data_IF_525591782507
#
_entry.id   IF_525591782507
#
_cell.length_a   1.000
_cell.length_b   1.000
_cell.length_c   1.000
_cell.angle_alpha   90.00
_cell.angle_beta   90.00
_cell.angle_gamma   90.00
#
_symmetry.space_group_name_H-M   'P 1'
#
loop_
_entity.id
_entity.type
_entity.pdbx_description
1 polymer ?
#
# COMPACT_ATOMS: atom_id res chain seq x y z
N UNK A 1 5.50 -0.57 17.32
CA UNK A 1 5.14 -2.13 17.83
C UNK A 1 3.87 -2.41 16.43
N UNK A 2 2.96 -1.59 15.76
CA UNK A 2 2.19 -1.68 15.04
C UNK A 2 2.55 -2.02 13.10
N UNK A 3 3.59 -1.12 12.77
CA UNK A 3 4.01 -1.40 11.92
C UNK A 3 4.92 -2.79 12.10
N UNK A 4 6.05 -3.62 13.21
CA UNK A 4 6.11 -4.42 12.71
C UNK A 4 5.68 -5.51 12.86
N UNK A 5 4.04 -6.06 13.62
CA UNK A 5 2.74 -6.61 13.72
C UNK A 5 2.64 -6.56 11.86
N UNK A 6 1.96 -5.57 11.15
CA UNK A 6 1.96 -5.57 9.79
C UNK A 6 2.95 -6.39 8.84
N UNK A 7 4.30 -5.70 9.19
CA UNK A 7 5.27 -6.36 8.17
C UNK A 7 5.13 -8.07 8.70
N UNK A 8 5.02 -8.18 9.62
CA UNK A 8 5.18 -10.13 9.76
C UNK A 8 3.78 -10.54 9.49
N UNK A 9 2.88 -9.91 9.19
CA UNK A 9 1.74 -10.42 8.97
C UNK A 9 1.30 -10.38 7.20
N UNK A 10 2.13 -9.12 6.76
CA UNK A 10 2.39 -9.02 5.12
C UNK A 10 3.47 -10.57 4.72
N UNK A 11 4.41 -10.60 5.75
CA UNK A 11 5.18 -11.67 5.86
C UNK A 11 4.35 -13.23 5.56
N UNK A 12 3.29 -13.75 6.24
CA UNK A 12 2.81 -14.86 6.13
C UNK A 12 1.91 -14.55 5.26
N UNK A 13 1.36 -13.43 4.54
CA UNK A 13 0.77 -13.22 3.40
C UNK A 13 1.64 -13.97 2.14
N UNK A 14 2.87 -13.82 1.82
CA UNK A 14 3.50 -13.83 0.84
C UNK A 14 3.87 -15.46 1.02
N UNK A 15 4.48 -16.01 2.64
CA UNK A 15 4.69 -17.12 2.46
C UNK A 15 3.32 -18.45 2.19
N UNK A 16 2.22 -17.52 2.06
CA UNK A 16 0.84 -18.83 1.59
C UNK A 16 0.78 -18.36 0.32
N UNK A 17 0.73 -17.15 -0.59
CA UNK A 17 0.13 -16.43 -1.47
C UNK A 17 1.17 -16.96 -2.74
N UNK A 18 0.39 -17.83 -3.53
CA UNK A 18 0.95 -19.10 -4.62
C UNK A 18 -0.83 -19.27 -5.48
N UNK A 19 -0.17 -20.14 -6.67
CA UNK A 19 -1.33 -19.94 -7.55
C UNK A 19 -2.15 -21.37 -6.85
N UNK A 20 -3.37 -21.58 -6.83
CA UNK A 20 -3.92 -23.00 -6.17
C UNK A 20 -4.36 -22.71 -4.97
N UNK A 21 -4.31 -21.68 -3.73
CA UNK A 21 -4.34 -21.18 -2.48
C UNK A 21 -5.58 -19.98 -2.85
N UNK A 22 -6.90 -20.33 -1.92
CA UNK A 22 -8.01 -19.42 -2.15
C UNK A 22 -7.50 -18.08 -1.28
N UNK A 23 -8.28 -16.92 -2.00
CA UNK A 23 -7.71 -15.13 -1.62
C UNK A 23 -7.59 -15.37 -0.18
N UNK A 24 -9.27 -15.90 0.81
CA UNK A 24 -9.53 -16.18 1.93
C UNK A 24 -8.33 -16.97 2.96
N UNK A 25 -8.10 -17.88 2.52
CA UNK A 25 -6.62 -18.21 3.00
C UNK A 25 -5.35 -17.83 3.14
N UNK A 26 -5.33 -16.69 1.94
CA UNK A 26 -4.40 -16.00 2.17
C UNK A 26 -4.08 -14.66 3.20
N UNK A 27 -6.04 -14.26 3.11
CA UNK A 27 -5.50 -13.35 4.08
C UNK A 27 -5.93 -13.90 5.73
N UNK A 28 -6.08 -15.12 5.64
CA UNK A 28 -6.55 -15.73 6.98
C UNK A 28 -5.30 -16.00 7.35
N UNK A 29 -4.25 -16.22 6.51
CA UNK A 29 -2.61 -16.15 7.53
C UNK A 29 -2.32 -15.25 8.30
N UNK A 30 -2.67 -13.49 7.53
CA UNK A 30 -2.06 -12.45 7.96
C UNK A 30 -2.82 -12.18 9.63
N UNK A 31 -4.64 -12.66 9.34
CA UNK A 31 -4.85 -12.24 10.73
C UNK A 31 -4.40 -13.31 11.58
N UNK A 32 -4.18 -14.83 11.49
CA UNK A 32 -3.64 -15.02 12.12
C UNK A 32 -2.38 -14.82 13.06
N UNK A 33 -1.42 -14.25 12.49
CA UNK A 33 0.03 -14.15 12.68
C UNK A 33 -0.49 -12.69 13.01
N UNK A 34 -1.04 -11.69 13.21
CA UNK A 34 -1.16 -10.62 14.22
C UNK A 34 -1.56 -11.14 15.06
N UNK A 35 -3.10 -12.05 15.53
CA UNK A 35 -3.23 -12.64 16.37
C UNK A 35 -1.95 -13.09 17.54
N UNK A 36 -0.91 -13.86 16.83
CA UNK A 36 -0.25 -14.77 17.76
C UNK A 36 1.08 -13.22 18.19
N UNK A 37 0.83 -12.49 17.83
CA UNK A 37 1.74 -11.42 18.31
C UNK A 37 0.77 -10.67 19.20
N UNK A 38 -0.45 -10.80 19.24
CA UNK A 38 -1.36 -10.05 20.41
C UNK A 38 -1.00 -8.63 19.80
N UNK A 39 -1.76 -8.64 18.57
CA UNK A 39 -2.37 -7.52 17.67
C UNK A 39 -3.41 -7.80 17.32
N UNK A 40 -3.97 -6.96 16.55
CA UNK A 40 -5.25 -7.06 16.50
C UNK A 40 -5.19 -6.20 14.57
N UNK A 41 -6.30 -6.64 13.57
CA UNK A 41 -6.34 -5.96 12.65
C UNK A 41 -7.12 -4.58 12.47
N UNK A 42 -6.26 -3.84 11.88
CA UNK A 42 -6.30 -2.24 12.16
C UNK A 42 -7.83 -1.60 11.44
N UNK A 43 -8.19 -2.50 10.26
CA UNK A 43 -9.02 -2.57 9.12
C UNK A 43 -8.88 -4.14 8.69
N UNK A 44 -10.11 -4.43 8.08
CA UNK A 44 -10.41 -6.02 7.57
C UNK A 44 -9.28 -5.68 6.25
N UNK A 45 -8.48 -7.25 6.48
CA UNK A 45 -6.96 -7.13 5.55
C UNK A 45 -7.96 -7.64 3.96
N UNK A 46 -7.57 -7.09 3.47
CA UNK A 46 -7.91 -6.94 2.22
C UNK A 46 -6.98 -7.83 1.27
N UNK A 47 -7.35 -9.36 0.58
CA UNK A 47 -6.69 -9.65 -0.62
C UNK A 47 -7.52 -9.89 -1.53
N UNK A 48 -7.21 -9.15 -2.39
CA UNK A 48 -8.01 -9.66 -4.13
C UNK A 48 -6.76 -9.71 -5.05
N UNK A 49 -7.61 -10.87 -6.47
CA UNK A 49 -6.84 -11.04 -7.63
C UNK A 49 -7.33 -11.20 -8.53
N UNK A 50 -6.92 -10.88 -9.80
CA UNK A 50 -7.45 -10.80 -10.86
C UNK A 50 -8.25 -9.46 -11.35
N UNK A 51 -9.25 -9.47 -11.85
CA UNK A 51 -10.58 -8.12 -12.08
C UNK A 51 -10.63 -7.36 -10.91
N UNK A 52 -10.64 -8.08 -9.55
CA UNK A 52 -11.28 -7.49 -8.38
C UNK A 52 -9.58 -6.48 -7.65
N UNK A 53 -8.60 -7.29 -8.15
CA UNK A 53 -7.39 -6.05 -7.91
C UNK A 53 -7.18 -4.70 -8.38
N UNK A 54 -8.61 -4.71 -9.45
CA UNK A 54 -8.61 -2.94 -10.26
C UNK A 54 -9.50 -2.63 -9.32
N UNK A 55 -10.07 -2.73 -7.89
CA UNK A 55 -10.94 -2.52 -7.35
C UNK A 55 -9.84 -1.54 -6.04
N UNK A 56 -10.29 -0.43 -5.82
CA UNK A 56 -9.34 0.13 -5.13
C UNK A 56 -9.86 -0.64 -3.23
N UNK A 57 -10.83 -1.35 -3.13
CA UNK A 57 -10.81 -1.78 -1.61
C UNK A 57 -11.84 -3.06 -1.98
N UNK A 58 -11.41 -4.41 -1.77
CA UNK A 58 -12.17 -5.34 -2.00
C UNK A 58 -11.78 -6.32 -0.22
N UNK A 59 -12.82 -7.31 -0.52
CA UNK A 59 -12.65 -8.39 0.90
C UNK A 59 -12.28 -9.80 -0.06
N UNK A 60 -11.08 -10.93 0.49
CA UNK A 60 -10.88 -11.72 -0.06
C UNK A 60 -12.61 -12.87 0.13
N UNK A 61 -12.45 -13.90 -1.01
CA UNK A 61 -13.52 -14.51 -1.44
C UNK A 61 -12.80 -16.01 -1.44
N UNK A 62 -13.95 -16.63 -1.43
CA UNK A 62 -13.12 -18.60 -1.90
C UNK A 62 -12.93 -18.86 -3.30
N UNK A 63 -12.13 -17.54 -4.19
CA UNK A 63 -11.67 -17.92 -5.07
C UNK A 63 -10.35 -18.00 -5.20
N UNK A 64 -9.90 -18.96 -6.09
CA UNK A 64 -8.66 -20.13 -6.11
C UNK A 64 -7.83 -18.74 -7.17
N UNK A 65 -6.73 -18.54 -6.63
CA UNK A 65 -4.95 -17.69 -7.50
C UNK A 65 -5.14 -18.52 -8.58
N UNK A 66 -4.57 -17.70 -9.52
CA UNK A 66 -4.31 -18.03 -11.19
C UNK A 66 -3.08 -17.63 -11.34
N UNK A 67 -2.44 -18.39 -11.99
CA UNK A 67 -0.72 -17.95 -12.64
C UNK A 67 -1.13 -16.73 -13.61
N UNK A 68 -0.41 -15.32 -13.46
CA UNK A 68 -0.71 -14.84 -14.18
C UNK A 68 -1.74 -13.68 -13.37
N UNK A 69 -2.11 -13.86 -12.44
CA UNK A 69 -2.96 -12.20 -11.82
C UNK A 69 -2.31 -11.90 -11.04
N UNK A 70 -2.92 -10.58 -11.49
CA UNK A 70 -2.54 -9.18 -10.41
C UNK A 70 -2.97 -9.39 -9.27
N UNK A 71 -2.13 -9.56 -7.62
CA UNK A 71 -3.03 -9.30 -6.61
C UNK A 71 -2.55 -8.07 -5.60
N UNK A 72 -3.53 -7.48 -5.16
CA UNK A 72 -3.59 -6.23 -4.38
C UNK A 72 -4.06 -6.71 -2.95
N UNK A 73 -2.67 -6.79 -2.03
CA UNK A 73 -2.57 -7.12 -0.51
C UNK A 73 -2.87 -5.40 0.30
N UNK A 74 -3.85 -5.78 1.83
CA UNK A 74 -3.87 -4.06 1.75
C UNK A 74 -4.05 -4.55 3.74
N UNK A 75 -3.40 -4.69 4.43
CA UNK A 75 -3.53 -4.83 6.02
C UNK A 75 -2.97 -3.75 6.68
N UNK A 76 -3.37 -3.85 7.85
CA UNK A 76 -3.03 -2.93 8.87
C UNK A 76 -3.25 -3.71 10.31
N UNK A 77 -2.26 -3.30 11.32
CA UNK A 77 -2.32 -3.84 12.61
C UNK A 77 -2.70 -2.53 13.51
N UNK A 78 -2.98 -3.06 14.78
CA UNK A 78 -3.53 -2.54 15.88
C UNK A 78 -3.00 -3.13 17.11
N UNK A 79 -2.32 -1.59 17.55
CA UNK A 79 -1.11 -2.44 19.39
C UNK A 79 -1.69 -1.50 19.64
N UNK A 80 -2.08 -1.58 20.81
CA UNK A 80 -1.87 -0.98 22.46
C UNK A 80 -2.47 0.72 21.94
N UNK A 81 -3.72 0.16 20.94
CA UNK A 81 -4.43 1.62 20.41
C UNK A 81 -4.06 2.85 18.91
N UNK A 82 -2.85 2.26 18.90
CA UNK A 82 -1.88 2.75 17.49
C UNK A 82 -2.13 1.65 16.76
N UNK A 83 -2.03 2.17 15.27
CA UNK A 83 -2.71 1.82 13.81
C UNK A 83 -1.42 1.59 13.10
N UNK A 84 -1.48 0.88 12.47
CA UNK A 84 -0.17 0.86 10.73
C UNK A 84 -1.28 0.44 9.78
N UNK A 85 -0.37 1.05 8.91
CA UNK A 85 -1.21 0.63 7.35
C UNK A 85 -0.43 -0.02 6.38
N UNK A 86 -0.29 -0.80 5.42
CA UNK A 86 0.61 -1.46 4.56
C UNK A 86 -0.06 -2.05 3.34
N UNK A 87 0.40 -1.52 2.18
CA UNK A 87 -0.29 -2.19 0.85
C UNK A 87 0.62 -2.54 0.27
N UNK A 88 0.44 -3.83 -0.02
CA UNK A 88 1.75 -4.29 -1.57
C UNK A 88 0.99 -4.63 -2.79
N UNK A 89 1.38 -4.90 -3.96
CA UNK A 89 0.57 -5.67 -5.02
C UNK A 89 2.37 -6.48 -6.12
N UNK A 90 1.31 -7.56 -6.05
CA UNK A 90 1.99 -8.78 -6.88
C UNK A 90 1.57 -9.04 -7.69
N UNK A 91 2.14 -9.85 -8.49
CA UNK A 91 1.61 -11.30 -9.68
C UNK A 91 1.55 -12.47 -9.03
N UNK A 92 0.92 -13.14 -9.10
CA UNK A 92 0.81 -14.65 -8.84
C UNK A 92 1.76 -15.62 -10.42
N UNK A 93 3.27 -15.87 -9.42
CA UNK A 93 3.85 -16.08 -10.59
C UNK A 93 4.86 -14.90 -11.02
N UNK A 94 5.62 -15.36 -12.19
CA UNK A 94 6.41 -14.21 -12.49
C UNK A 94 5.83 -12.42 -13.13
N UNK A 95 5.74 -11.99 -12.53
CA UNK A 95 5.29 -10.62 -13.16
C UNK A 95 6.05 -10.27 -14.68
N UNK A 96 5.06 -10.14 -15.30
CA UNK A 96 5.09 -10.07 -17.25
C UNK A 96 3.67 -9.34 -17.64
N UNK A 97 4.59 -8.42 -18.58
CA UNK A 97 2.95 -7.66 -19.57
C UNK A 97 2.97 -6.57 -19.00
N UNK A 98 1.84 -6.13 -18.97
CA UNK A 98 1.08 -5.08 -18.62
C UNK A 98 0.86 -5.04 -16.84
N UNK A 99 0.69 -6.09 -16.56
CA UNK A 99 0.69 -5.98 -15.20
C UNK A 99 2.43 -5.68 -14.21
N UNK A 100 3.20 -6.18 -14.48
CA UNK A 100 4.98 -5.97 -14.23
C UNK A 100 4.98 -4.23 -14.46
N UNK A 101 4.30 -3.66 -15.53
CA UNK A 101 4.78 -2.41 -16.30
C UNK A 101 3.67 -1.56 -14.97
N UNK A 102 2.46 -1.87 -14.65
CA UNK A 102 1.90 -1.10 -13.54
C UNK A 102 2.18 -0.94 -12.05
N UNK A 103 3.00 -2.25 -11.71
CA UNK A 103 3.91 -2.24 -10.58
C UNK A 103 5.07 -1.42 -10.68
N UNK A 104 5.76 -1.70 -11.90
CA UNK A 104 6.82 -0.76 -12.07
C UNK A 104 6.53 1.07 -11.88
N UNK A 105 5.59 1.21 -12.22
CA UNK A 105 4.88 2.92 -12.12
C UNK A 105 3.93 3.22 -10.61
N UNK A 106 3.77 2.10 -10.40
CA UNK A 106 3.46 2.33 -8.45
C UNK A 106 4.25 2.46 -7.64
N UNK A 107 5.26 1.72 -8.23
CA UNK A 107 6.80 2.04 -7.22
C UNK A 107 7.51 3.36 -7.64
N UNK A 108 7.29 3.88 -8.79
CA UNK A 108 7.95 5.06 -9.20
C UNK A 108 7.35 5.92 -8.38
N UNK A 109 6.38 5.94 -8.73
CA UNK A 109 5.17 6.96 -7.80
C UNK A 109 5.73 7.41 -6.62
N UNK A 110 5.66 5.78 -5.67
CA UNK A 110 6.43 5.91 -4.28
C UNK A 110 7.43 6.76 -4.17
N UNK A 111 8.61 6.31 -4.46
CA UNK A 111 9.86 6.96 -4.70
C UNK A 111 9.72 8.26 -5.37
N UNK A 112 8.94 8.89 -5.98
CA UNK A 112 8.81 10.53 -6.03
C UNK A 112 8.54 11.02 -5.42
N UNK A 113 7.63 10.35 -4.56
CA UNK A 113 6.53 11.56 -3.43
C UNK A 113 7.73 11.43 -2.22
N UNK A 114 8.39 9.93 -1.83
CA UNK A 114 9.29 9.73 -1.02
C UNK A 114 10.50 11.02 -0.75
N UNK A 115 10.94 11.20 -2.28
CA UNK A 115 12.21 12.32 -2.54
C UNK A 115 11.75 13.83 -2.65
N UNK A 116 10.43 14.22 -2.01
CA UNK A 116 9.81 15.37 -1.52
C UNK A 116 9.11 15.66 -0.03
N UNK A 117 9.15 14.16 0.91
CA UNK A 117 8.66 14.32 1.64
C UNK A 117 9.62 14.44 2.96
N UNK A 118 8.59 15.50 3.28
CA UNK A 118 9.91 16.05 4.66
C UNK A 118 9.31 17.58 5.15
N UNK A 119 9.71 17.87 6.30
CA UNK A 119 9.34 19.29 7.04
C UNK A 119 9.36 20.72 6.44
N UNK A 120 8.74 21.25 6.05
CA UNK A 120 8.41 22.51 5.29
C UNK A 120 8.36 22.10 3.99
N UNK A 121 8.07 21.30 3.42
CA UNK A 121 7.31 20.85 2.35
C UNK A 121 5.80 20.42 2.63
N UNK A 122 4.50 21.03 1.46
CA UNK A 122 3.02 20.66 1.66
C UNK A 122 3.18 19.42 1.26
N UNK A 123 2.07 19.25 1.58
CA UNK A 123 1.03 17.84 0.63
C UNK A 123 1.12 17.99 -0.70
N UNK A 124 0.58 19.45 -1.27
CA UNK A 124 0.46 19.26 -2.52
C UNK A 124 2.07 19.41 -3.49
N UNK A 125 2.87 19.75 -2.35
CA UNK A 125 4.33 19.43 -3.02
C UNK A 125 4.63 18.18 -3.62
N UNK A 126 4.41 17.09 -3.02
CA UNK A 126 4.22 15.76 -3.21
C UNK A 126 3.32 15.24 -3.90
N UNK A 127 2.48 15.94 -4.11
CA UNK A 127 1.18 15.59 -5.44
C UNK A 127 1.92 15.94 -7.02
N UNK A 128 2.33 17.42 -6.83
CA UNK A 128 3.17 18.06 -7.86
C UNK A 128 4.01 16.71 -8.14
N UNK A 129 4.84 16.15 -7.71
CA UNK A 129 5.93 14.87 -7.70
C UNK A 129 5.63 13.72 -8.25
N UNK A 130 4.25 13.46 -7.77
CA UNK A 130 3.34 12.03 -7.91
C UNK A 130 2.65 12.38 -9.52
N UNK A 131 2.45 13.47 -10.03
CA UNK A 131 1.74 14.09 -11.17
C UNK A 131 2.58 13.83 -12.12
N UNK A 132 4.16 14.41 -11.98
CA UNK A 132 5.15 14.47 -13.10
C UNK A 132 5.70 13.02 -13.08
N UNK A 133 5.43 12.35 -12.40
CA UNK A 133 5.77 10.71 -12.92
C UNK A 133 4.43 9.86 -13.74
N UNK A 134 3.53 10.34 -13.21
CA UNK A 134 2.43 9.67 -13.81
C UNK A 134 2.24 10.18 -15.75
N UNK A 135 2.60 11.44 -15.66
CA UNK A 135 2.26 12.14 -17.01
C UNK A 135 3.46 11.50 -17.76
N UNK A 136 2.95 10.99 -18.55
CA UNK A 136 4.02 10.00 -20.00
C UNK A 136 3.88 8.70 -19.69
N UNK A 137 3.34 8.06 -18.16
CA UNK A 137 3.26 7.00 -18.36
C UNK A 137 2.14 5.94 -19.61
N UNK A 138 2.05 5.41 -20.05
CA UNK A 138 0.66 4.31 -20.11
C UNK A 138 -0.38 4.18 -19.46
N UNK A 139 -0.40 4.75 -17.96
CA UNK A 139 -1.28 4.61 -16.86
C UNK A 139 -1.46 6.28 -16.49
N UNK A 140 -1.24 7.13 -17.16
CA UNK A 140 -1.28 8.81 -16.98
C UNK A 140 -3.02 8.82 -16.63
N UNK A 141 -3.87 8.30 -17.57
CA UNK A 141 -5.63 8.67 -17.61
C UNK A 141 -6.38 7.85 -16.33
N UNK A 142 -4.96 6.73 -15.65
CA UNK A 142 -5.76 5.88 -14.70
C UNK A 142 -5.46 6.39 -13.43
N UNK A 143 -4.25 7.45 -13.26
CA UNK A 143 -3.86 7.66 -12.53
C UNK A 143 -4.63 8.90 -11.54
N UNK A 144 -5.27 8.89 -9.77
CA UNK A 144 -6.13 9.41 -10.17
C UNK A 144 -5.36 10.34 -8.51
N UNK A 145 -5.64 12.15 -8.62
CA UNK A 145 -4.24 12.71 -7.81
C UNK A 145 -5.60 13.19 -6.39
N UNK A 146 -6.25 12.49 -6.40
CA UNK A 146 -7.73 12.56 -5.49
C UNK A 146 -7.09 12.75 -4.21
N UNK A 147 -6.28 11.25 -3.96
CA UNK A 147 -6.11 10.81 -3.00
C UNK A 147 -4.71 9.41 -2.80
N UNK A 148 -3.42 9.94 -2.26
CA UNK A 148 -2.15 9.27 -2.10
C UNK A 148 -2.09 9.06 -0.89
N UNK A 149 -3.01 9.15 0.18
CA UNK A 149 -2.50 8.48 1.52
C UNK A 149 -3.50 9.53 3.21
N UNK A 150 -3.36 9.50 3.88
CA UNK A 150 -3.75 9.83 5.08
C UNK A 150 -3.15 10.08 6.48
N UNK A 151 -3.58 10.95 7.11
CA UNK A 151 -2.67 10.84 8.54
C UNK A 151 -3.34 9.01 9.16
N UNK A 152 -2.63 8.94 9.80
CA UNK A 152 -2.94 7.65 10.93
C UNK A 152 -2.29 7.69 12.08
N UNK A 153 -2.78 7.16 13.44
CA UNK A 153 -2.62 7.08 14.42
C UNK A 153 -3.44 6.31 15.60
N UNK A 154 -4.35 6.74 16.15
CA UNK A 154 -5.46 6.24 16.96
C UNK A 154 -6.72 5.63 15.77
N UNK A 155 -6.62 6.41 14.92
CA UNK A 155 -7.50 5.61 13.52
C UNK A 155 -6.73 5.41 12.78
N UNK A 156 -7.51 4.43 11.56
CA UNK A 156 -6.95 4.22 10.73
C UNK A 156 -6.81 5.59 9.76
N UNK A 157 -7.54 6.19 9.70
CA UNK A 157 -8.12 7.68 8.97
C UNK A 157 -8.29 8.87 9.46
N UNK A 158 -7.07 9.45 9.47
CA UNK A 158 -7.11 10.88 10.39
C UNK A 158 -6.53 12.12 9.76
N UNK A 159 -6.47 13.14 9.94
CA UNK A 159 -5.84 14.49 9.12
C UNK A 159 -4.71 14.45 9.51
N UNK A 160 -3.77 15.02 8.42
CA UNK A 160 -4.66 15.84 6.86
C UNK A 160 -4.69 14.18 6.17
N UNK A 161 -5.43 14.85 4.96
CA UNK A 161 -5.65 13.80 4.30
C UNK A 161 -4.89 13.73 2.92
N UNK A 162 -3.92 13.16 2.41
CA UNK A 162 -2.76 13.53 1.41
C UNK A 162 -3.63 13.13 0.23
N UNK A 163 -3.77 14.60 -1.00
CA UNK A 163 -4.56 14.65 -1.83
C UNK A 163 -3.99 16.24 -2.76
N UNK A 164 -4.15 16.13 -3.63
CA UNK A 164 -3.74 17.02 -4.77
C UNK A 164 -4.55 18.14 -4.25
N UNK A 165 -3.91 19.72 -4.07
CA UNK A 165 -4.31 21.05 -3.67
C UNK A 165 -4.19 21.37 -1.98
N UNK A 166 -4.05 19.63 -0.95
CA UNK A 166 -3.84 20.06 -0.18
C UNK A 166 -2.26 21.17 0.42
N UNK A 167 -2.55 22.08 0.94
CA UNK A 167 -1.66 23.07 1.36
C UNK A 167 -0.79 22.82 2.71
N UNK A 168 -1.41 22.04 3.42
CA UNK A 168 -0.83 21.69 4.52
C UNK A 168 0.26 21.33 4.78
N UNK A 169 1.10 21.87 5.15
CA UNK A 169 2.68 21.72 5.71
C UNK A 169 3.00 20.50 6.19
N UNK A 170 4.23 19.21 6.05
CA UNK A 170 4.52 18.45 6.85
C UNK A 170 5.26 18.85 7.48
N UNK A 171 4.89 18.10 9.05
CA UNK A 171 5.57 18.61 10.18
C UNK A 171 6.19 17.20 11.20
N UNK A 172 7.22 17.74 11.51
CA UNK A 172 7.65 16.05 12.11
C UNK A 172 6.81 15.77 13.66
N UNK A 173 6.89 14.86 13.58
CA UNK A 173 6.03 13.54 14.28
C UNK A 173 4.89 13.41 13.72
N UNK A 174 4.75 14.05 12.54
CA UNK A 174 3.36 13.50 11.67
C UNK A 174 3.32 12.06 11.69
N UNK A 175 2.49 11.57 11.81
CA UNK A 175 2.28 9.74 11.44
C UNK A 175 1.52 9.60 10.15
N UNK A 176 1.77 8.72 8.81
CA UNK A 176 1.05 9.76 7.81
C UNK A 176 1.06 8.23 7.17
N UNK A 177 -0.14 7.38 6.57
CA UNK A 177 -0.12 6.03 5.36
C UNK A 177 0.41 6.40 4.33
N UNK A 178 1.43 6.37 3.84
CA UNK A 178 1.58 7.32 2.02
C UNK A 178 1.49 5.96 1.22
N UNK A 179 0.53 5.96 0.45
CA UNK A 179 -0.13 4.91 -0.92
C UNK A 179 -0.56 5.43 -2.18
N UNK A 180 0.72 5.59 -2.87
CA UNK A 180 0.81 6.54 -4.14
C UNK A 180 0.01 5.21 -5.01
N UNK A 181 -1.49 5.32 -5.85
CA UNK A 181 -1.85 4.23 -6.62
C UNK A 181 -1.98 4.55 -7.70
N UNK A 182 -1.88 3.61 -8.72
CA UNK A 182 -2.41 3.41 -9.92
C UNK A 182 -3.43 2.05 -10.64
N UNK A 183 -4.82 2.50 -10.75
CA UNK A 183 -5.68 1.76 -10.41
C UNK A 183 -5.98 1.37 -12.20
N UNK A 184 -6.05 0.33 -12.51
CA UNK A 184 -6.71 -0.22 -13.79
C UNK A 184 -7.61 -1.03 -13.71
N UNK A 185 -9.07 -0.55 -13.94
CA UNK A 185 -10.29 -1.35 -14.13
C UNK A 185 -9.97 -2.88 -14.96
N UNK A 186 -9.76 -4.12 -14.17
CA UNK A 186 -9.88 -5.38 -15.40
C UNK A 186 -8.29 -5.94 -15.33
N UNK A 187 -7.24 -4.84 -14.86
CA UNK A 187 -5.93 -5.48 -14.86
C UNK A 187 -5.40 -5.88 -13.79
N UNK A 188 -5.53 -4.48 -12.66
CA UNK A 188 -5.00 -4.46 -10.78
C UNK A 188 -4.61 -2.77 -10.70
N UNK A 189 -3.70 -3.10 -9.60
CA UNK A 189 -3.56 -1.58 -9.03
C UNK A 189 -1.99 -1.89 -8.95
N UNK A 190 -1.37 -0.64 -8.91
CA UNK A 190 0.00 -0.96 -9.29
C UNK A 190 0.05 0.47 -7.69
N UNK A 191 0.48 -0.02 -6.50
CA UNK A 191 0.97 0.69 -5.52
C UNK A 191 1.62 0.05 -4.29
N UNK A 192 2.46 0.53 -3.39
CA UNK A 192 3.10 0.72 -2.40
C UNK A 192 3.40 1.35 -1.73
N UNK A 193 2.69 0.81 -0.03
CA UNK A 193 2.61 1.88 0.89
C UNK A 193 2.67 1.52 1.89
N UNK A 194 3.66 2.81 2.66
CA UNK A 194 3.87 2.81 4.28
C UNK A 194 3.63 3.28 4.78
N UNK A 195 3.41 2.85 6.13
CA UNK A 195 3.06 3.81 7.47
C UNK A 195 4.70 4.65 7.88
N UNK A 196 4.42 6.00 7.93
CA UNK A 196 5.75 7.01 7.75
C UNK A 196 5.90 8.04 8.60
N UNK A 197 6.62 7.49 9.39
CA UNK A 197 7.01 8.81 10.57
C UNK A 197 7.81 10.20 10.20
N UNK A 198 7.09 10.90 9.76
CA UNK A 198 8.17 12.67 9.78
C UNK A 198 8.88 13.28 10.56
N UNK A 199 10.06 13.13 9.96
CA UNK A 199 11.40 13.52 11.68
C UNK A 199 12.08 15.32 11.12
N UNK A 200 12.56 15.65 12.23
CA UNK A 200 12.91 16.21 11.56
C UNK A 200 14.08 17.15 10.42
N UNK A 201 14.38 15.79 9.80
CA UNK A 201 14.69 15.82 8.29
C UNK A 201 14.38 15.05 7.51
N UNK A 202 13.47 14.57 7.60
CA UNK A 202 13.01 13.84 6.01
C UNK A 202 11.58 12.86 7.12
N UNK A 203 11.65 11.61 6.75
CA UNK A 203 10.68 10.47 7.32
C UNK A 203 11.44 9.47 7.60
N UNK A 204 10.52 8.23 8.60
CA UNK A 204 11.41 7.29 8.74
C UNK A 204 10.07 6.58 8.44
N UNK A 205 10.94 5.14 8.22
CA UNK A 205 9.69 4.03 7.47
C UNK A 205 9.01 3.49 8.79
N UNK A 206 7.85 3.45 9.62
CA UNK A 206 7.26 2.33 10.34
C UNK A 206 7.04 1.31 10.31
N UNK A 207 6.51 0.44 8.86
CA UNK A 207 6.66 -0.52 8.37
C UNK A 207 7.76 -0.71 7.83
N UNK A 208 8.34 -1.95 7.18
CA UNK A 208 9.92 -1.72 6.72
C UNK A 208 9.53 -3.31 6.04
N UNK A 209 8.65 -3.76 5.34
CA UNK A 209 8.08 -5.34 4.48
C UNK A 209 8.54 -4.63 3.50
N UNK A 210 9.76 -5.43 2.39
CA UNK A 210 10.35 -5.12 0.97
C UNK A 210 9.44 -4.55 0.08
N UNK A 211 9.25 -3.55 -0.51
CA UNK A 211 9.32 -2.72 -1.31
C UNK A 211 8.75 -3.37 -2.75
N UNK A 212 9.77 -4.27 -2.99
CA UNK A 212 9.80 -4.71 -4.18
C UNK A 212 9.43 -6.57 -4.21
N UNK A 213 7.96 -6.90 -4.73
CA UNK A 213 7.70 -8.20 -4.31
C UNK A 213 7.24 -9.22 -4.80
N UNK A 214 7.99 -8.85 -6.77
CA UNK A 214 7.62 -9.20 -7.64
C UNK A 214 8.43 -9.81 -8.88
N UNK A 215 9.63 -9.80 -8.35
CA UNK A 215 10.98 -10.00 -8.69
C UNK A 215 11.49 -11.21 -7.73
N UNK A 216 11.16 -11.77 -6.73
CA UNK A 216 11.63 -12.46 -6.01
C UNK A 216 11.73 -13.91 -6.49
#
# INVERSE_FOLDING_TARGET
DAGRAADAAMEAVFETLRAGVEETDVAAAAVRRLLVLGAREAFSTCVVAGAQAGLKHGMPRRRTLRPGEMVFIDLGAACDGYMSDLSRCTMVGRATGAGRDLLAVGLDLYHAGLRVMRPGRTIDDVSAALLDVARGTRFEDQYCPGGFGHGIGMSVIEAPGLYMGNTTELRPRMTVAYEPMVVVEGLGTGVVEDTLLITERGFERLTSYPIVTWDA
#
